data_IF_935611642258
#
_entry.id   IF_935611642258
#
_cell.length_a   1.000
_cell.length_b   1.000
_cell.length_c   1.000
_cell.angle_alpha   90.00
_cell.angle_beta   90.00
_cell.angle_gamma   90.00
#
_symmetry.space_group_name_H-M   'P 1'
#
loop_
_entity.id
_entity.type
_entity.pdbx_description
1 polymer ?
#
# COMPACT_ATOMS: atom_id res chain seq x y z
N UNK A 1 15.16 -15.77 31.33
CA UNK A 1 13.75 -16.28 30.86
C UNK A 1 12.93 -15.53 30.07
N UNK A 2 13.08 -16.08 28.39
CA UNK A 2 12.26 -15.50 27.25
C UNK A 2 11.11 -15.26 27.39
N UNK A 3 10.56 -13.86 27.13
CA UNK A 3 9.15 -13.46 26.94
C UNK A 3 9.08 -14.04 25.57
N UNK A 4 8.39 -15.14 25.15
CA UNK A 4 7.63 -15.30 24.15
C UNK A 4 6.75 -14.42 23.82
N UNK A 5 6.55 -13.87 22.95
CA UNK A 5 5.18 -12.69 22.38
C UNK A 5 3.84 -13.54 22.36
N UNK A 6 3.34 -12.77 22.99
CA UNK A 6 1.67 -13.32 23.22
C UNK A 6 1.30 -13.17 21.62
N UNK A 7 0.00 -13.95 21.38
CA UNK A 7 -1.02 -13.81 20.08
C UNK A 7 -0.75 -12.16 19.37
N UNK A 8 -0.23 -12.03 18.39
CA UNK A 8 -0.88 -10.61 17.74
C UNK A 8 -2.07 -10.40 17.44
N UNK A 9 -2.33 -9.23 17.53
CA UNK A 9 -4.45 -8.60 17.01
C UNK A 9 -4.01 -8.71 15.63
N UNK A 10 -5.36 -8.95 15.32
CA UNK A 10 -5.27 -9.41 13.66
C UNK A 10 -4.99 -7.98 13.05
N UNK A 11 -4.26 -7.66 12.25
CA UNK A 11 -4.17 -5.86 11.57
C UNK A 11 -5.31 -6.24 10.28
N UNK A 12 -6.19 -5.55 10.84
CA UNK A 12 -7.22 -5.02 10.01
C UNK A 12 -7.10 -3.58 9.08
N UNK A 13 -6.62 -3.60 7.77
CA UNK A 13 -5.98 -2.55 6.73
C UNK A 13 -7.37 -1.87 5.77
N UNK A 14 -7.40 -0.59 5.55
CA UNK A 14 -8.79 -0.43 4.88
C UNK A 14 -7.68 0.74 3.51
N UNK A 15 -8.20 0.36 2.45
CA UNK A 15 -7.78 1.50 1.33
C UNK A 15 -8.61 2.20 0.92
N UNK A 16 -7.87 2.99 0.63
CA UNK A 16 -8.81 4.34 -0.18
C UNK A 16 -8.01 5.16 -1.37
N UNK A 17 -8.55 5.16 -2.22
CA UNK A 17 -8.59 5.95 -3.41
C UNK A 17 -8.40 7.36 -3.50
N UNK A 18 -7.47 7.90 -3.53
CA UNK A 18 -7.74 9.46 -3.63
C UNK A 18 -6.62 9.91 -4.50
N UNK A 19 -6.78 11.10 -5.28
CA UNK A 19 -6.78 11.93 -5.84
C UNK A 19 -5.95 12.92 -5.53
N UNK A 20 -4.76 13.21 -6.15
CA UNK A 20 -3.39 14.12 -5.98
C UNK A 20 -4.05 15.79 -6.44
N UNK A 21 -4.42 16.85 -5.56
CA UNK A 21 -4.90 17.98 -6.15
C UNK A 21 -3.86 19.29 -6.26
N UNK A 22 -2.73 18.69 -5.68
CA UNK A 22 -1.85 19.36 -5.56
C UNK A 22 0.04 19.19 -4.67
N UNK A 23 0.38 20.06 -4.63
CA UNK A 23 1.81 19.49 -3.92
C UNK A 23 3.14 19.34 -4.41
N UNK A 24 3.81 19.26 -4.27
CA UNK A 24 5.05 18.57 -4.54
C UNK A 24 5.62 17.38 -4.16
N UNK A 25 6.12 15.91 -4.56
CA UNK A 25 7.00 15.29 -4.08
C UNK A 25 8.03 15.49 -3.34
N UNK A 26 8.01 15.15 -1.61
CA UNK A 26 8.87 14.81 -1.21
C UNK A 26 9.88 13.78 -0.21
N UNK A 27 10.53 13.64 0.35
CA UNK A 27 11.27 12.54 0.89
C UNK A 27 11.01 12.97 2.20
N UNK A 28 11.09 11.99 3.61
CA UNK A 28 11.57 12.13 4.94
C UNK A 28 11.64 10.37 5.48
N UNK A 29 11.90 10.95 6.94
CA UNK A 29 12.18 9.42 7.47
C UNK A 29 11.54 8.15 7.68
N UNK A 30 10.44 8.39 6.85
CA UNK A 30 9.52 7.24 6.29
C UNK A 30 9.52 7.42 5.00
N UNK A 31 9.24 7.99 4.03
CA UNK A 31 9.43 7.98 2.69
C UNK A 31 10.89 8.44 1.75
N UNK A 32 12.10 6.97 1.74
CA UNK A 32 12.91 7.71 1.30
C UNK A 32 13.31 8.04 -0.37
N UNK A 33 12.15 7.39 -1.24
CA UNK A 33 11.72 7.44 -2.65
C UNK A 33 10.54 7.67 -2.76
N UNK A 34 9.97 8.84 -3.51
CA UNK A 34 9.15 8.93 -3.68
C UNK A 34 9.03 9.49 -5.38
N UNK A 35 8.33 8.55 -6.25
CA UNK A 35 7.95 8.92 -7.54
C UNK A 35 6.51 8.83 -8.19
N UNK A 36 5.90 9.12 -9.28
CA UNK A 36 4.84 8.89 -10.07
C UNK A 36 4.82 7.86 -11.05
N UNK A 37 3.92 6.55 -10.92
CA UNK A 37 4.14 5.45 -11.73
C UNK A 37 2.95 5.67 -12.84
N UNK A 38 3.31 5.35 -14.25
CA UNK A 38 2.27 4.68 -14.73
C UNK A 38 1.75 3.23 -14.25
N UNK A 39 0.38 2.75 -13.96
CA UNK A 39 -0.18 1.70 -13.60
C UNK A 39 0.21 0.62 -13.36
N UNK A 40 0.79 0.80 -15.36
CA UNK A 40 1.84 -0.97 -15.77
C UNK A 40 3.45 -0.45 -15.17
N UNK A 41 3.79 0.64 -14.73
CA UNK A 41 4.86 0.43 -14.49
C UNK A 41 4.94 -0.05 -13.20
N UNK A 42 4.00 0.12 -12.23
CA UNK A 42 4.09 -0.82 -10.89
C UNK A 42 4.11 -2.11 -10.69
N UNK A 43 4.27 -2.92 -11.69
CA UNK A 43 3.95 -4.37 -11.80
C UNK A 43 5.78 -4.62 -11.33
N UNK A 44 6.48 -3.95 -12.08
CA UNK A 44 7.89 -4.36 -12.01
C UNK A 44 8.28 -3.85 -10.82
N UNK A 45 7.68 -3.09 -9.83
CA UNK A 45 8.02 -2.67 -8.06
C UNK A 45 8.62 -3.48 -7.56
N UNK A 46 9.21 -3.58 -6.87
CA UNK A 46 9.77 -4.57 -5.37
C UNK A 46 8.29 -4.16 -4.50
N UNK A 47 7.44 -5.00 -4.32
CA UNK A 47 6.19 -4.85 -3.08
C UNK A 47 6.11 -6.29 -2.57
N UNK A 48 5.52 -6.12 -1.24
CA UNK A 48 4.95 -7.03 -0.37
C UNK A 48 3.75 -7.72 -0.95
N UNK A 49 3.12 -8.85 -0.86
CA UNK A 49 1.91 -8.86 -1.61
C UNK A 49 1.10 -8.06 -1.06
N UNK A 50 0.45 -8.15 0.30
CA UNK A 50 0.22 -7.37 0.76
C UNK A 50 -0.44 -5.80 0.15
N UNK A 51 0.48 -5.47 -0.24
CA UNK A 51 0.41 -3.77 -1.13
C UNK A 51 0.43 -4.20 -2.71
N UNK A 52 0.62 -5.39 -2.85
CA UNK A 52 0.58 -5.16 -4.19
C UNK A 52 -1.46 -5.47 -4.47
N UNK A 53 -1.94 -6.14 -3.68
CA UNK A 53 -3.02 -6.66 -3.57
C UNK A 53 -4.01 -5.64 -3.90
N UNK A 54 -3.79 -4.32 -3.29
CA UNK A 54 -4.94 -2.69 -3.20
C UNK A 54 -4.48 -2.36 -4.28
N UNK A 55 -3.92 -2.67 -5.56
CA UNK A 55 -3.65 -1.77 -6.72
C UNK A 55 -4.30 -3.04 -7.46
N UNK A 56 -4.29 -4.50 -7.35
CA UNK A 56 -4.67 -5.60 -8.22
C UNK A 56 -6.60 -5.18 -7.59
N UNK A 57 -7.06 -4.90 -6.55
CA UNK A 57 -8.20 -4.40 -6.02
C UNK A 57 -8.82 -3.11 -6.66
N UNK A 58 -7.80 -2.62 -7.27
CA UNK A 58 -8.09 -0.95 -7.57
C UNK A 58 -8.01 -1.58 -9.04
N UNK A 59 -7.77 -2.23 -10.02
CA UNK A 59 -7.37 -2.36 -11.19
C UNK A 59 -8.65 -3.16 -11.52
N UNK A 60 -8.72 -3.94 -10.79
CA UNK A 60 -10.70 -4.81 -11.32
C UNK A 60 -11.67 -3.63 -11.38
N UNK A 61 -11.44 -2.71 -10.81
CA UNK A 61 -13.06 -1.90 -10.73
C UNK A 61 -14.18 -2.11 -10.21
N UNK A 62 -13.98 -3.21 -9.23
CA UNK A 62 -14.97 -4.00 -8.29
C UNK A 62 -14.82 -2.98 -7.21
N UNK A 63 -15.12 -1.93 -7.06
CA UNK A 63 -14.51 -0.78 -6.02
C UNK A 63 -16.17 -0.85 -5.06
N UNK A 64 -16.47 -1.40 -3.39
CA UNK A 64 -15.71 -1.33 -3.03
C UNK A 64 -15.12 -2.73 -2.74
N UNK A 65 -13.81 -3.22 -2.54
CA UNK A 65 -13.83 -4.74 -1.59
C UNK A 65 -13.60 -4.78 -0.38
N UNK A 66 -14.14 -5.86 -0.45
CA UNK A 66 -14.65 -6.43 0.97
C UNK A 66 -14.19 -7.66 0.79
N UNK A 67 -13.11 -8.51 1.79
CA UNK A 67 -11.70 -9.38 2.32
C UNK A 67 -11.28 -9.54 3.80
#
# INVERSE_FOLDING_TARGET
MYHLPGPSEPKRSICLLGRAVGGALRTSDESFEVAWFHPDEVDALPMVTSIRKRLDDWRSGQIPVVR
#
